data_IF_432806840540
#
_entry.id   IF_432806840540
#
_cell.length_a   1.000
_cell.length_b   1.000
_cell.length_c   1.000
_cell.angle_alpha   90.00
_cell.angle_beta   90.00
_cell.angle_gamma   90.00
#
_symmetry.space_group_name_H-M   'P 1'
#
loop_
_entity.id
_entity.type
_entity.pdbx_description
1 polymer ?
#
# COMPACT_ATOMS: atom_id res chain seq x y z
N UNK A 1 -36.90 4.91 -3.13
CA UNK A 1 -36.18 5.51 -2.21
C UNK A 1 -35.67 4.48 -0.90
N UNK A 2 -34.44 3.37 -1.15
CA UNK A 2 -34.63 2.55 -0.27
C UNK A 2 -33.14 1.89 -0.40
N UNK A 3 -32.16 2.28 -1.59
CA UNK A 3 -30.85 2.06 -1.61
C UNK A 3 -30.20 2.66 -0.74
N UNK A 4 -30.06 3.82 -1.05
CA UNK A 4 -29.24 5.43 -0.54
C UNK A 4 -29.05 5.27 0.53
N UNK A 5 -29.82 5.32 1.24
CA UNK A 5 -30.17 5.72 2.54
C UNK A 5 -29.37 4.25 4.17
N UNK A 6 -29.46 2.60 2.86
CA UNK A 6 -28.67 2.26 3.67
C UNK A 6 -27.48 2.08 3.91
N UNK A 7 -26.78 2.66 2.64
CA UNK A 7 -25.22 2.77 2.82
C UNK A 7 -24.43 3.62 3.37
N UNK A 8 -25.36 5.03 3.76
CA UNK A 8 -24.75 5.76 4.60
C UNK A 8 -24.33 5.08 5.89
N UNK A 9 -25.01 4.19 6.39
CA UNK A 9 -24.12 2.98 8.12
C UNK A 9 -23.55 2.06 7.13
N UNK A 10 -23.03 2.11 5.92
CA UNK A 10 -21.64 1.32 5.44
C UNK A 10 -20.36 1.80 5.35
N UNK A 11 -20.50 2.97 5.10
CA UNK A 11 -19.53 4.04 4.51
C UNK A 11 -18.79 4.95 5.81
N UNK A 12 -20.03 4.75 6.68
CA UNK A 12 -19.51 5.66 8.53
C UNK A 12 -18.17 5.26 8.83
N UNK A 13 -17.01 6.36 8.97
CA UNK A 13 -15.88 6.16 9.36
C UNK A 13 -14.89 5.62 8.10
N UNK A 14 -15.54 6.11 6.61
CA UNK A 14 -14.46 6.65 5.68
C UNK A 14 -14.43 8.20 5.83
N UNK A 15 -13.08 8.40 6.56
CA UNK A 15 -12.58 9.52 6.37
C UNK A 15 -11.99 10.45 5.28
N UNK A 16 -12.12 11.32 4.47
CA UNK A 16 -11.63 11.83 3.71
C UNK A 16 -10.59 13.05 4.05
N UNK A 17 -9.43 12.20 4.35
CA UNK A 17 -8.71 14.03 4.77
C UNK A 17 -8.26 14.30 3.87
N UNK A 18 -8.57 15.73 3.25
CA UNK A 18 -8.17 17.16 2.41
C UNK A 18 -6.19 16.98 2.77
N UNK A 19 -6.03 16.71 1.85
CA UNK A 19 -4.71 17.42 1.38
C UNK A 19 -4.61 18.99 1.86
N UNK A 20 -3.80 19.21 2.48
CA UNK A 20 -3.19 20.86 3.12
C UNK A 20 -2.66 21.12 1.88
N UNK A 21 -2.67 22.10 0.74
CA UNK A 21 -1.91 23.14 0.30
C UNK A 21 -1.19 23.82 0.79
N UNK A 22 -0.46 23.64 0.34
CA UNK A 22 1.39 24.11 0.54
C UNK A 22 1.92 24.54 -0.55
N UNK A 23 1.69 25.75 -1.18
CA UNK A 23 2.49 25.95 -2.39
C UNK A 23 1.68 25.45 -3.62
N UNK A 24 2.35 24.85 -4.65
CA UNK A 24 1.64 24.32 -5.67
C UNK A 24 1.08 22.82 -5.56
N UNK A 25 1.20 22.12 -4.31
CA UNK A 25 0.63 20.95 -3.84
C UNK A 25 0.13 20.54 -2.87
N UNK A 26 0.26 19.08 -2.80
CA UNK A 26 -0.88 18.61 -1.82
C UNK A 26 0.19 17.53 -0.51
N UNK A 27 0.22 17.71 0.00
CA UNK A 27 0.59 17.24 1.03
C UNK A 27 0.41 16.04 2.27
N UNK A 28 0.43 14.65 2.45
CA UNK A 28 -0.50 14.12 3.54
C UNK A 28 1.05 13.49 4.28
N UNK A 29 0.39 13.90 5.59
CA UNK A 29 0.89 12.97 6.64
C UNK A 29 0.66 11.16 6.95
N UNK A 30 1.47 10.38 6.43
CA UNK A 30 1.53 8.76 6.43
C UNK A 30 1.94 8.32 8.05
N UNK A 31 1.56 7.64 8.97
CA UNK A 31 2.49 7.04 9.99
C UNK A 31 1.96 5.70 10.17
N UNK A 32 3.01 5.02 10.49
CA UNK A 32 2.39 3.19 10.95
C UNK A 32 1.14 3.05 12.33
N UNK A 33 0.46 2.68 11.77
CA UNK A 33 -0.70 2.45 13.01
C UNK A 33 -0.17 1.44 14.17
N UNK A 34 0.77 0.99 14.27
CA UNK A 34 1.33 0.31 15.28
C UNK A 34 2.46 1.09 16.48
N UNK A 35 2.02 1.21 17.61
CA UNK A 35 2.32 2.09 18.72
C UNK A 35 3.72 1.30 18.74
N UNK A 36 4.20 0.48 18.60
CA UNK A 36 5.54 0.26 18.66
C UNK A 36 6.73 0.37 17.45
N UNK A 37 6.21 0.78 17.15
CA UNK A 37 7.26 1.04 15.14
C UNK A 37 7.48 2.41 15.03
N UNK A 38 6.23 3.31 15.05
CA UNK A 38 6.16 4.76 14.94
C UNK A 38 7.31 5.31 13.97
N UNK A 39 6.71 4.95 12.25
CA UNK A 39 7.62 5.70 11.25
C UNK A 39 6.88 6.52 11.21
N UNK A 40 7.13 8.02 9.98
CA UNK A 40 6.22 9.23 9.37
C UNK A 40 6.92 9.27 8.28
N UNK A 41 6.26 9.31 7.39
CA UNK A 41 6.39 9.85 5.65
C UNK A 41 5.18 10.92 5.72
N UNK A 42 5.83 12.06 5.24
CA UNK A 42 5.41 12.75 4.10
C UNK A 42 5.59 12.98 2.72
N UNK A 43 4.18 12.74 2.16
CA UNK A 43 3.88 12.61 0.63
C UNK A 43 3.45 13.34 -0.05
N UNK A 44 4.17 14.47 -0.87
CA UNK A 44 3.74 15.23 -1.70
C UNK A 44 3.41 14.80 -2.78
N UNK A 45 2.52 15.37 -3.32
CA UNK A 45 1.66 15.46 -4.90
C UNK A 45 1.47 16.36 -5.55
N UNK A 46 1.54 16.68 -7.01
CA UNK A 46 1.39 17.57 -8.00
C UNK A 46 -0.20 17.87 -8.17
N UNK A 47 -1.05 16.57 -7.60
CA UNK A 47 -2.07 16.73 -8.11
C UNK A 47 -3.45 16.88 -7.36
N UNK A 48 -4.32 17.42 -7.42
CA UNK A 48 -5.20 16.84 -6.28
C UNK A 48 -5.49 15.92 -5.63
N UNK A 49 -5.14 15.34 -4.41
CA UNK A 49 -5.45 13.58 -3.64
C UNK A 49 -6.06 13.76 -2.61
N UNK A 50 -6.97 13.21 -2.34
CA UNK A 50 -7.46 12.92 -0.83
C UNK A 50 -6.78 11.34 -0.56
N UNK A 51 -6.27 11.22 0.89
CA UNK A 51 -5.96 10.29 1.70
C UNK A 51 -7.26 10.02 2.05
N UNK A 52 -7.51 8.68 1.74
CA UNK A 52 -8.96 7.31 2.44
C UNK A 52 -7.98 6.94 3.93
N UNK A 53 -8.52 7.39 4.99
CA UNK A 53 -8.86 6.52 6.42
C UNK A 53 -9.53 5.27 5.96
N UNK A 54 -9.11 4.41 6.43
CA UNK A 54 -9.76 2.63 6.06
C UNK A 54 -10.65 2.61 7.18
N UNK A 55 -11.40 2.10 7.20
CA UNK A 55 -12.28 2.30 8.93
C UNK A 55 -11.93 0.96 9.27
N UNK A 56 -11.72 1.48 10.56
CA UNK A 56 -11.12 0.24 11.56
C UNK A 56 -11.76 -0.89 11.73
N UNK A 57 -13.14 -0.88 11.65
CA UNK A 57 -14.39 -2.08 12.46
C UNK A 57 -15.41 -1.86 11.73
N UNK A 58 -15.50 -1.59 10.09
CA UNK A 58 -17.43 -1.51 9.75
C UNK A 58 -17.28 -2.82 8.68
N UNK A 59 -18.58 -2.54 8.68
CA UNK A 59 -19.15 -3.90 7.84
C UNK A 59 -18.83 -4.36 6.02
N UNK A 60 -18.80 -3.34 5.25
CA UNK A 60 -17.71 -3.37 4.18
C UNK A 60 -16.15 -4.66 4.09
N UNK A 61 -15.53 -4.16 5.47
CA UNK A 61 -14.46 -5.00 4.88
C UNK A 61 -15.07 -6.92 5.83
N UNK A 62 -15.58 -6.51 6.56
CA UNK A 62 -16.33 -8.06 7.19
C UNK A 62 -16.81 -8.86 6.23
N UNK A 63 -17.27 -8.55 4.72
CA UNK A 63 -17.64 -9.00 3.47
C UNK A 63 -16.21 -9.35 2.79
N UNK A 64 -15.20 -9.23 3.24
CA UNK A 64 -14.12 -9.42 2.19
C UNK A 64 -13.44 -10.42 3.07
N UNK A 65 -13.01 -11.40 1.92
CA UNK A 65 -12.04 -12.78 2.79
C UNK A 65 -10.56 -12.54 3.01
N UNK A 66 -10.23 -10.97 2.70
CA UNK A 66 -8.95 -10.69 3.07
C UNK A 66 -9.07 -9.08 3.78
N UNK A 67 -9.46 -9.07 5.27
CA UNK A 67 -9.69 -8.08 6.33
C UNK A 67 -8.57 -7.00 6.75
N UNK A 68 -7.15 -7.48 5.72
CA UNK A 68 -5.89 -6.63 5.95
C UNK A 68 -6.16 -5.55 5.43
N UNK A 69 -5.16 -4.51 6.14
CA UNK A 69 -4.89 -3.04 5.48
C UNK A 69 -3.53 -2.46 5.68
N UNK A 70 -3.50 -1.77 4.61
CA UNK A 70 -2.57 -0.71 4.72
C UNK A 70 -2.58 0.27 5.42
N UNK A 71 -1.55 0.71 5.82
CA UNK A 71 -1.31 2.20 6.79
C UNK A 71 -2.08 3.30 6.30
N UNK A 72 -1.65 3.46 4.82
CA UNK A 72 -2.65 4.26 4.19
C UNK A 72 -2.84 4.50 2.74
N UNK A 73 -4.05 4.51 2.00
CA UNK A 73 -4.31 5.45 0.66
C UNK A 73 -4.64 6.31 0.15
N UNK A 74 -3.95 6.59 -0.72
CA UNK A 74 -4.24 8.15 -1.10
C UNK A 74 -4.64 7.76 -2.78
N UNK A 75 -6.04 8.54 -2.82
CA UNK A 75 -6.29 8.72 -4.22
C UNK A 75 -5.65 9.88 -4.94
N UNK A 76 -5.37 9.96 -5.83
CA UNK A 76 -4.82 10.74 -6.50
C UNK A 76 -6.10 10.84 -7.83
N UNK A 77 -6.54 12.19 -8.51
CA UNK A 77 -7.52 12.34 -9.09
C UNK A 77 -6.52 12.34 -10.52
N UNK A 78 -7.34 12.10 -11.30
CA UNK A 78 -6.95 11.95 -12.57
C UNK A 78 -7.49 12.59 -13.78
N UNK A 79 -9.27 12.44 -13.87
CA UNK A 79 -9.87 13.20 -14.28
C UNK A 79 -11.52 13.44 -13.59
N UNK A 80 -12.21 13.47 -14.15
CA UNK A 80 -13.45 14.15 -13.06
C UNK A 80 -14.32 12.88 -12.44
N UNK A 81 -13.84 11.32 -13.05
CA UNK A 81 -14.34 10.41 -12.52
C UNK A 81 -12.98 9.36 -12.06
N UNK A 82 -12.17 9.25 -12.70
CA UNK A 82 -10.89 8.15 -12.52
C UNK A 82 -9.81 8.98 -11.92
N UNK A 83 -9.52 7.56 -10.87
CA UNK A 83 -8.17 7.86 -9.76
C UNK A 83 -7.76 6.63 -10.03
N UNK A 84 -6.11 7.35 -9.45
CA UNK A 84 -4.83 6.68 -9.48
C UNK A 84 -5.06 6.04 -7.78
N UNK A 85 -4.51 4.63 -7.62
CA UNK A 85 -4.45 4.49 -6.11
C UNK A 85 -3.26 4.40 -5.55
N UNK A 86 -2.69 4.94 -4.53
CA UNK A 86 -1.09 5.53 -4.04
C UNK A 86 -1.37 4.56 -2.39
N UNK A 87 -0.73 2.95 -2.17
CA UNK A 87 -1.12 2.44 -1.16
C UNK A 87 -0.04 2.57 -0.32
N UNK A 88 0.29 2.20 0.78
CA UNK A 88 1.26 2.37 1.41
C UNK A 88 1.21 1.30 2.71
N UNK A 89 2.64 1.16 3.00
CA UNK A 89 2.40 0.17 3.68
C UNK A 89 4.18 0.34 4.87
N UNK A 90 3.91 0.89 5.79
CA UNK A 90 5.19 1.53 6.82
C UNK A 90 5.43 0.03 7.52
N UNK A 91 6.78 -0.23 7.55
CA UNK A 91 7.78 -1.42 8.14
C UNK A 91 9.07 -1.02 8.47
N UNK A 92 8.92 -1.10 10.10
CA UNK A 92 10.39 -0.74 10.56
C UNK A 92 11.11 -1.35 9.94
N UNK A 93 11.13 -3.05 9.85
CA UNK A 93 12.29 -4.07 9.43
C UNK A 93 11.34 -5.02 8.20
N UNK A 94 11.43 -5.19 7.33
CA UNK A 94 11.47 -5.88 6.29
C UNK A 94 11.53 -7.09 6.31
N UNK A 95 11.82 -8.32 6.07
CA UNK A 95 11.68 -9.88 6.27
C UNK A 95 10.72 -10.73 5.57
N UNK A 96 11.09 -11.79 5.27
CA UNK A 96 10.52 -12.86 4.65
C UNK A 96 8.91 -12.58 4.96
N UNK A 97 8.81 -13.01 6.43
CA UNK A 97 7.55 -13.14 7.22
C UNK A 97 6.72 -12.02 6.98
N UNK A 98 7.42 -10.74 7.26
CA UNK A 98 6.99 -9.82 6.45
C UNK A 98 6.28 -9.03 5.01
N UNK A 99 7.02 -9.63 4.41
CA UNK A 99 6.84 -9.64 2.66
C UNK A 99 5.66 -10.08 2.46
N UNK A 100 4.90 -11.18 3.47
CA UNK A 100 4.07 -11.99 2.92
C UNK A 100 2.72 -11.39 3.48
N UNK A 101 3.00 -10.39 4.41
CA UNK A 101 1.89 -9.51 5.22
C UNK A 101 1.77 -8.59 4.59
N UNK A 102 2.37 -7.89 4.05
CA UNK A 102 2.58 -6.51 3.24
C UNK A 102 2.04 -6.76 2.01
N UNK A 103 2.06 -7.71 1.50
CA UNK A 103 0.93 -7.82 0.15
C UNK A 103 -0.38 -8.33 0.51
N UNK A 104 -0.28 -9.00 2.06
CA UNK A 104 -1.92 -8.88 1.96
C UNK A 104 -2.69 -8.26 2.21
N UNK A 105 -1.97 -6.85 3.11
CA UNK A 105 -2.24 -5.83 3.44
C UNK A 105 -2.54 -4.89 2.32
N UNK A 106 -1.73 -4.77 1.03
CA UNK A 106 -1.98 -3.87 -0.32
C UNK A 106 -3.24 -4.38 -1.13
N UNK A 107 -3.52 -6.39 -0.95
CA UNK A 107 -4.71 -6.65 -1.43
C UNK A 107 -5.87 -6.45 -0.99
N UNK A 108 -5.53 -6.25 0.21
CA UNK A 108 -7.00 -5.95 1.03
C UNK A 108 -7.17 -4.85 1.21
N UNK A 109 -6.26 -3.11 1.20
CA UNK A 109 -6.38 -2.35 0.91
C UNK A 109 -7.10 -1.55 -0.62
N UNK A 110 -6.30 -2.46 -1.66
CA UNK A 110 -7.06 -2.08 -2.87
C UNK A 110 -8.29 -2.59 -2.85
N UNK A 111 -8.47 -3.64 -2.66
CA UNK A 111 -10.23 -4.52 -2.83
C UNK A 111 -10.76 -3.76 -2.39
N UNK A 112 -11.16 -3.12 -1.15
CA UNK A 112 -11.61 -1.70 0.05
C UNK A 112 -11.72 -0.57 -0.94
N UNK A 113 -10.45 -0.08 -1.54
CA UNK A 113 -10.83 1.08 -2.47
C UNK A 113 -11.83 0.74 -3.80
N UNK A 114 -11.60 -0.23 -4.07
CA UNK A 114 -12.21 -0.53 -5.77
C UNK A 114 -13.75 -0.87 -4.89
N UNK A 115 -14.03 -1.28 -3.47
CA UNK A 115 -15.37 -1.26 -3.28
C UNK A 115 -16.35 0.07 -3.04
N UNK A 116 -15.00 0.73 -2.70
CA UNK A 116 -15.51 2.23 -2.34
C UNK A 116 -15.56 3.24 -3.58
N UNK A 117 -14.77 2.81 -4.62
CA UNK A 117 -14.68 3.63 -5.75
C UNK A 117 -15.98 3.30 -6.37
N UNK A 118 -16.25 1.71 -6.44
CA UNK A 118 -17.77 1.74 -7.34
C UNK A 118 -18.96 1.98 -6.47
N UNK A 119 -19.06 2.40 -4.84
CA UNK A 119 -19.61 3.07 -4.26
C UNK A 119 -20.20 4.13 -4.80
N UNK A 120 -19.33 4.99 -4.85
CA UNK A 120 -19.79 6.59 -5.43
C UNK A 120 -19.70 6.47 -6.40
N UNK A 121 -19.86 5.91 -7.89
CA UNK A 121 -19.79 6.09 -9.14
C UNK A 121 -18.13 6.27 -9.64
N UNK A 122 -17.07 6.15 -8.88
CA UNK A 122 -16.24 6.65 -9.25
C UNK A 122 -15.60 5.20 -10.05
N UNK A 123 -14.45 5.14 -11.09
CA UNK A 123 -13.20 4.75 -11.61
C UNK A 123 -11.76 4.70 -10.72
N UNK A 124 -11.17 3.47 -10.73
CA UNK A 124 -9.81 3.70 -10.46
C UNK A 124 -8.88 2.89 -11.69
N UNK A 125 -7.82 3.57 -11.90
CA UNK A 125 -7.07 3.91 -13.01
C UNK A 125 -6.28 2.31 -12.38
N UNK A 126 -5.80 2.20 -13.95
CA UNK A 126 -5.04 0.37 -13.96
C UNK A 126 -3.55 0.44 -13.46
N UNK A 127 -3.35 1.46 -13.28
CA UNK A 127 -1.64 1.76 -12.31
C UNK A 127 -2.49 2.33 -11.31
N UNK A 128 -2.05 1.01 -10.54
CA UNK A 128 -1.82 1.31 -8.78
C UNK A 128 -0.28 1.10 -8.52
N UNK A 129 -0.21 2.31 -7.53
CA UNK A 129 1.33 2.79 -7.11
C UNK A 129 1.21 1.58 -6.18
N UNK A 130 2.11 0.57 -5.78
CA UNK A 130 2.32 -0.12 -4.21
C UNK A 130 3.59 0.54 -3.40
N UNK A 131 3.91 1.07 -2.22
CA UNK A 131 4.59 1.52 -1.74
C UNK A 131 4.92 0.46 -0.41
N UNK A 132 6.03 0.41 -0.11
CA UNK A 132 6.52 -0.29 1.11
C UNK A 132 7.71 0.73 1.81
N UNK A 133 7.21 1.32 2.28
CA UNK A 133 7.87 2.49 3.68
C UNK A 133 8.89 1.75 4.59
N UNK A 134 10.61 1.38 4.82
CA UNK A 134 11.18 1.15 5.54
C UNK A 134 12.55 1.55 6.33
N UNK A 135 12.73 1.18 7.20
CA UNK A 135 13.83 2.04 7.80
C UNK A 135 15.05 0.78 7.44
N UNK A 136 14.80 -0.53 8.09
CA UNK A 136 15.55 -2.02 7.59
C UNK A 136 15.23 -2.62 6.99
N UNK A 137 16.09 -3.34 5.89
CA UNK A 137 15.97 -4.29 4.82
C UNK A 137 16.44 -5.53 4.81
N UNK A 138 15.95 -6.38 5.30
CA UNK A 138 16.77 -7.91 5.95
C UNK A 138 16.17 -9.05 4.63
N UNK A 139 15.40 -8.17 3.43
CA UNK A 139 15.75 -8.84 2.10
C UNK A 139 16.47 -8.61 1.42
N UNK A 140 16.78 -7.42 1.25
CA UNK A 140 18.57 -7.11 0.51
C UNK A 140 19.66 -7.45 1.05
N UNK A 141 19.70 -7.98 2.47
CA UNK A 141 20.69 -8.57 3.27
C UNK A 141 21.57 -9.29 2.50
N UNK A 142 20.34 -10.44 1.62
CA UNK A 142 20.56 -11.41 0.98
C UNK A 142 21.01 -11.30 -0.79
N UNK A 143 21.32 -10.09 -0.99
CA UNK A 143 21.81 -9.27 -2.54
C UNK A 143 22.70 -9.76 -3.18
N UNK A 144 23.70 -10.48 -3.03
CA UNK A 144 24.40 -11.14 -3.42
C UNK A 144 23.94 -12.36 -4.78
N UNK A 145 22.36 -12.14 -4.80
CA UNK A 145 21.92 -12.88 -5.87
C UNK A 145 21.16 -12.04 -7.05
N UNK A 146 21.92 -11.80 -8.43
CA UNK A 146 21.20 -11.82 -9.67
C UNK A 146 20.11 -12.96 -10.27
N UNK A 147 19.46 -12.45 -10.90
CA UNK A 147 18.09 -13.37 -11.04
C UNK A 147 18.84 -15.05 -11.54
N UNK A 148 20.14 -15.01 -12.41
CA UNK A 148 20.73 -16.38 -13.00
C UNK A 148 21.66 -17.01 -11.25
N UNK A 149 21.28 -16.24 -10.50
CA UNK A 149 21.95 -16.65 -9.08
C UNK A 149 21.30 -17.53 -8.00
N UNK A 150 20.15 -17.11 -7.69
CA UNK A 150 19.47 -17.47 -7.15
C UNK A 150 18.83 -19.11 -7.31
N UNK A 151 18.44 -19.41 -8.60
CA UNK A 151 18.89 -21.36 -9.07
C UNK A 151 20.08 -21.37 -8.82
N UNK A 152 21.29 -21.05 -8.57
CA UNK A 152 22.29 -21.78 -8.63
C UNK A 152 23.32 -21.52 -6.92
N UNK A 153 22.88 -20.52 -5.91
CA UNK A 153 23.80 -20.30 -5.38
C UNK A 153 23.57 -20.81 -3.96
N UNK A 154 22.05 -21.18 -3.60
CA UNK A 154 21.89 -21.93 -2.24
C UNK A 154 20.73 -23.13 -2.63
N UNK A 155 20.95 -24.36 -2.89
CA UNK A 155 19.91 -25.22 -2.82
C UNK A 155 19.25 -25.18 -1.69
N UNK A 156 19.80 -24.96 -0.39
CA UNK A 156 19.18 -25.20 0.91
C UNK A 156 17.99 -23.96 1.45
N UNK A 157 17.75 -22.71 0.89
CA UNK A 157 16.82 -21.84 0.99
C UNK A 157 15.23 -22.19 0.47
N UNK A 158 14.23 -22.07 2.09
CA UNK A 158 12.96 -22.57 1.33
C UNK A 158 12.64 -21.75 0.01
N UNK A 159 11.84 -22.48 -0.55
CA UNK A 159 11.11 -21.84 -1.65
C UNK A 159 10.33 -20.74 -1.98
N UNK A 160 9.62 -20.96 -0.28
CA UNK A 160 9.12 -19.15 0.09
C UNK A 160 9.57 -18.18 -0.21
N UNK A 161 11.38 -18.15 0.58
CA UNK A 161 11.91 -17.69 0.74
C UNK A 161 12.61 -16.75 -0.59
N UNK A 162 13.23 -17.82 -0.99
CA UNK A 162 13.64 -17.89 -2.64
C UNK A 162 12.54 -16.63 -3.33
N UNK A 163 10.81 -16.91 -3.43
CA UNK A 163 10.10 -15.75 -3.85
C UNK A 163 9.81 -15.06 -3.26
N UNK A 164 10.06 -14.52 -1.96
CA UNK A 164 10.19 -13.47 -1.51
C UNK A 164 11.19 -12.19 -1.76
N UNK A 165 12.21 -12.82 -1.58
CA UNK A 165 13.41 -12.27 -2.32
C UNK A 165 13.34 -11.89 -4.16
N UNK A 166 12.79 -12.84 -4.19
CA UNK A 166 12.67 -12.62 -6.09
C UNK A 166 11.77 -11.21 -6.20
N UNK A 167 10.69 -11.29 -5.83
CA UNK A 167 9.35 -10.25 -5.39
C UNK A 167 9.88 -9.02 -5.16
N UNK A 168 10.69 -8.70 -4.12
CA UNK A 168 11.19 -7.76 -3.43
C UNK A 168 12.52 -7.42 -4.17
N UNK A 169 13.40 -8.09 -4.94
CA UNK A 169 14.41 -7.48 -5.40
C UNK A 169 13.90 -6.79 -6.86
N UNK A 170 13.02 -7.42 -7.59
CA UNK A 170 12.33 -7.24 -9.31
C UNK A 170 11.24 -6.01 -9.05
N UNK A 171 11.06 -5.48 -7.88
CA UNK A 171 9.85 -4.39 -7.55
C UNK A 171 8.07 -4.98 -8.02
N UNK A 172 8.41 -6.36 -7.83
CA UNK A 172 6.98 -6.96 -8.17
C UNK A 172 6.40 -7.47 -6.78
N UNK A 173 5.21 -7.32 -6.89
CA UNK A 173 3.88 -7.13 -5.61
C UNK A 173 2.92 -7.97 -6.29
N UNK A 174 3.21 -9.31 -6.83
CA UNK A 174 1.71 -10.27 -7.62
C UNK A 174 0.29 -10.48 -6.39
N UNK A 175 -0.27 -10.03 -6.47
CA UNK A 175 -2.25 -10.12 -6.47
C UNK A 175 -2.56 -11.44 -6.73
N UNK A 176 -2.76 -12.66 -5.83
CA UNK A 176 -3.47 -13.88 -5.85
C UNK A 176 -4.92 -13.75 -6.44
N UNK A 177 -5.89 -13.49 -7.70
CA UNK A 177 -6.87 -13.64 -7.48
C UNK A 177 -7.10 -14.81 -8.33
N UNK A 178 -6.97 -16.34 -7.81
CA UNK A 178 -7.14 -17.68 -7.99
C UNK A 178 -8.22 -17.59 -8.02
N UNK A 179 -9.51 -18.11 -8.47
CA UNK A 179 -10.57 -18.33 -8.52
C UNK A 179 -11.68 -16.96 -9.49
N UNK A 180 -10.98 -16.28 -10.22
CA UNK A 180 -11.88 -15.03 -10.67
C UNK A 180 -10.78 -15.22 -12.18
N UNK A 181 -9.57 -14.43 -11.39
CA UNK A 181 -8.51 -13.81 -12.66
C UNK A 181 -7.06 -14.39 -12.85
N UNK A 182 -6.95 -15.28 -11.88
CA UNK A 182 -5.15 -15.40 -12.03
C UNK A 182 -4.33 -14.68 -10.93
N UNK A 183 -3.33 -14.65 -11.33
CA UNK A 183 -2.24 -13.68 -10.63
C UNK A 183 -2.19 -12.78 -11.15
N UNK A 184 -2.25 -11.12 -10.58
CA UNK A 184 -1.78 -10.07 -11.77
C UNK A 184 -0.95 -9.17 -10.79
N UNK A 185 0.02 -9.12 -11.52
CA UNK A 185 1.35 -8.15 -10.98
C UNK A 185 1.83 -6.84 -10.94
N UNK A 186 1.54 -5.99 -9.81
CA UNK A 186 1.60 -4.85 -9.39
C UNK A 186 2.99 -4.35 -9.39
N UNK A 187 3.19 -3.38 -10.06
CA UNK A 187 5.04 -3.00 -9.95
C UNK A 187 4.72 -2.36 -8.38
N UNK A 188 5.68 -2.63 -7.34
CA UNK A 188 6.31 -2.22 -6.03
C UNK A 188 7.25 -1.51 -6.25
N UNK A 189 7.12 -0.23 -5.25
CA UNK A 189 7.65 0.86 -4.87
C UNK A 189 8.41 0.81 -3.82
N UNK A 190 9.91 0.73 -3.48
CA UNK A 190 10.55 0.43 -1.89
C UNK A 190 11.21 2.24 -1.57
N UNK A 191 10.68 2.62 -0.34
CA UNK A 191 11.05 4.05 0.42
C UNK A 191 11.58 3.48 1.73
N UNK A 192 13.03 3.50 1.26
CA UNK A 192 13.97 3.55 2.83
C UNK A 192 14.14 5.21 3.00
N UNK A 193 13.57 5.11 5.01
CA UNK A 193 13.76 6.28 5.66
C UNK A 193 14.71 5.77 6.42
N UNK A 194 16.13 6.79 5.68
CA UNK A 194 17.81 6.98 6.85
C UNK A 194 17.52 7.45 7.64
N UNK A 195 16.62 8.66 8.24
CA UNK A 195 16.74 9.61 9.09
C UNK A 195 16.04 9.24 10.36
N UNK A 196 16.51 9.33 11.79
CA UNK A 196 15.81 9.24 13.20
C UNK A 196 15.29 10.95 13.10
N UNK A 197 14.33 10.80 13.91
CA UNK A 197 14.05 12.39 14.60
C UNK A 197 13.09 11.56 16.11
N UNK A 198 13.67 12.41 16.63
CA UNK A 198 13.06 12.01 18.52
C UNK A 198 12.82 10.55 18.50
N UNK A 199 13.90 9.31 17.99
CA UNK A 199 13.72 8.31 17.64
C UNK A 199 12.56 7.28 16.69
N UNK A 200 12.07 8.47 16.02
CA UNK A 200 11.02 7.64 14.89
C UNK A 200 11.61 7.59 13.44
N UNK A 201 11.56 6.84 12.80
CA UNK A 201 12.12 6.97 11.54
C UNK A 201 11.59 7.88 10.80
N UNK A 202 12.03 8.89 10.12
CA UNK A 202 11.26 10.07 9.40
C UNK A 202 11.83 9.99 7.94
N UNK A 203 11.02 10.64 6.72
CA UNK A 203 11.52 11.39 5.48
C UNK A 203 10.12 11.77 4.62
N UNK A 204 10.87 12.34 3.45
CA UNK A 204 9.48 12.87 2.59
C UNK A 204 9.82 11.95 1.24
N UNK A 205 8.87 12.10 0.31
CA UNK A 205 8.68 11.29 -1.04
C UNK A 205 7.72 11.95 -1.50
N UNK A 206 8.22 12.71 -2.93
CA UNK A 206 7.47 13.03 -3.89
C UNK A 206 7.11 12.02 -4.91
N UNK A 207 5.81 12.31 -5.19
CA UNK A 207 5.06 11.30 -6.51
C UNK A 207 4.44 12.35 -7.72
N UNK A 208 5.46 11.88 -8.81
CA UNK A 208 4.78 12.13 -9.63
C UNK A 208 3.88 11.40 -10.37
N UNK A 209 3.07 12.18 -11.15
CA UNK A 209 1.89 10.81 -11.67
C UNK A 209 2.73 10.25 -13.02
#
# INVERSE_FOLDING_TARGET
MTLVQNFHKYIQGVEFVQSVAQGDRFEHIISEKDKSGLMTLVVGMDSISHRIDLPSKKVLIHLLKNQRRADSVIWEKRDESTYRLHIFELKRTVTEAKWQLIKDQFQGAFFVSLCIAKILGLEVDTHVGLYTVYYEDQLDAVDNFTDNALSDVEPDLPAKTKKAILEWTNDLCPFDFTGYLGQIKFLHKKIHLPNIKDGIPVGTRYITG
#
